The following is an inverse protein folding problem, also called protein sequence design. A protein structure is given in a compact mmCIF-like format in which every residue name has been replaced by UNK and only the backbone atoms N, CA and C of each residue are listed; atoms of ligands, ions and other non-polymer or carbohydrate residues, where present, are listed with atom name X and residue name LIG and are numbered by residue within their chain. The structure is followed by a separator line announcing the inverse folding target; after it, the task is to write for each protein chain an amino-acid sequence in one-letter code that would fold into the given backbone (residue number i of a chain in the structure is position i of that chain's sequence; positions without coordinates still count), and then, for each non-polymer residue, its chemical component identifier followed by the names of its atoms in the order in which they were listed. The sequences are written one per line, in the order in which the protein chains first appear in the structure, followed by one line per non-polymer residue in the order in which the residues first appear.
data_IF_757974875144
#
_entry.id   IF_757974875144
#
_cell.length_a   1.000
_cell.length_b   1.000
_cell.length_c   1.000
_cell.angle_alpha   90.00
_cell.angle_beta   90.00
_cell.angle_gamma   90.00
#
_symmetry.space_group_name_H-M   'P 1'
#
loop_
_entity.id
_entity.type
_entity.pdbx_description
1 polymer ?
#
# COMPACT_ATOMS: atom_id res chain seq x y z
N UNK A 1 -17.54 7.68 -14.70
CA UNK A 1 -16.96 8.41 -14.55
C UNK A 1 -15.50 8.46 -14.34
N UNK A 2 -14.67 9.59 -14.40
CA UNK A 2 -13.55 9.51 -14.02
C UNK A 2 -13.51 9.99 -12.87
N UNK A 3 -12.83 9.21 -11.45
CA UNK A 3 -12.43 9.88 -10.05
C UNK A 3 -11.21 10.66 -10.38
N UNK A 4 -10.26 10.83 -11.32
CA UNK A 4 -9.13 11.42 -11.26
C UNK A 4 -9.40 12.33 -12.78
N UNK A 5 -8.09 13.15 -12.16
CA UNK A 5 -7.86 14.10 -13.85
C UNK A 5 -6.36 14.29 -14.13
N UNK A 6 -5.74 14.46 -14.74
CA UNK A 6 -4.10 14.69 -15.32
C UNK A 6 -4.43 15.88 -15.97
N UNK A 7 -3.23 17.14 -15.40
CA UNK A 7 -2.90 18.00 -15.91
C UNK A 7 -1.95 18.69 -15.56
N UNK A 8 -1.20 19.68 -16.35
CA UNK A 8 0.54 19.79 -15.84
C UNK A 8 0.45 21.27 -15.13
N UNK A 9 1.54 21.66 -13.97
CA UNK A 9 1.71 22.34 -13.00
C UNK A 9 2.48 23.13 -14.21
N UNK A 10 2.57 24.88 -13.78
CA UNK A 10 2.94 26.04 -14.27
C UNK A 10 4.67 25.17 -14.91
N UNK A 11 5.30 24.49 -13.79
CA UNK A 11 6.51 23.92 -14.38
C UNK A 11 6.57 22.73 -15.64
N UNK A 12 5.60 22.51 -15.64
CA UNK A 12 5.41 21.52 -16.70
C UNK A 12 5.27 20.12 -16.58
N UNK A 13 5.44 19.75 -15.29
CA UNK A 13 5.36 18.61 -14.52
C UNK A 13 3.55 18.16 -14.59
N UNK A 14 3.54 16.77 -14.54
CA UNK A 14 2.17 16.35 -14.57
C UNK A 14 1.97 16.21 -13.15
N UNK A 15 0.14 16.01 -12.80
CA UNK A 15 0.03 16.49 -11.70
C UNK A 15 -1.39 15.54 -11.31
N UNK A 16 -1.56 14.64 -11.00
CA UNK A 16 -3.09 13.72 -10.50
C UNK A 16 -3.47 14.59 -9.52
N UNK A 17 -5.02 15.03 -9.97
CA UNK A 17 -5.62 14.90 -9.04
C UNK A 17 -6.78 13.71 -8.55
N UNK A 18 -7.11 14.12 -7.00
CA UNK A 18 -8.00 13.24 -7.15
C UNK A 18 -9.04 13.71 -6.72
N UNK A 19 -10.56 13.00 -6.82
CA UNK A 19 -12.08 13.24 -6.71
C UNK A 19 -12.82 11.67 -6.29
N UNK A 20 -13.82 12.37 -4.97
CA UNK A 20 -14.32 11.63 -4.46
C UNK A 20 -15.33 11.17 -5.53
N UNK A 21 -15.57 9.86 -5.67
CA UNK A 21 -16.78 9.24 -6.26
C UNK A 21 -18.26 9.52 -5.92
N UNK A 22 -18.30 9.81 -4.61
CA UNK A 22 -19.82 10.44 -4.19
C UNK A 22 -20.31 11.58 -4.53
N UNK A 23 -19.44 12.63 -4.26
CA UNK A 23 -19.87 14.06 -4.73
C UNK A 23 -18.52 14.77 -5.69
N UNK A 24 -17.83 14.31 -6.40
CA UNK A 24 -16.49 15.15 -6.89
C UNK A 24 -16.26 16.06 -6.06
N UNK A 25 -16.30 15.85 -4.96
CA UNK A 25 -15.04 16.70 -4.47
C UNK A 25 -13.61 16.56 -4.28
N UNK A 26 -12.74 17.50 -4.23
CA UNK A 26 -11.37 17.44 -4.00
C UNK A 26 -10.82 16.40 -3.09
N UNK A 27 -10.16 15.54 -3.23
CA UNK A 27 -9.62 14.88 -1.98
C UNK A 27 -8.01 14.62 -2.05
N UNK A 28 -7.24 15.06 -3.06
CA UNK A 28 -5.80 15.75 -2.88
C UNK A 28 -4.99 15.69 -4.66
N UNK A 29 -3.89 16.11 -4.53
CA UNK A 29 -3.20 16.57 -5.74
C UNK A 29 -1.84 15.48 -6.05
N UNK A 30 -1.32 15.21 -6.30
CA UNK A 30 -0.04 14.13 -6.39
C UNK A 30 0.50 14.64 -7.59
N UNK A 31 1.76 14.65 -7.76
CA UNK A 31 2.95 15.03 -8.50
C UNK A 31 3.21 13.75 -9.00
N UNK A 32 3.36 13.78 -10.32
CA UNK A 32 3.96 12.63 -11.30
C UNK A 32 5.05 11.92 -11.28
N UNK A 33 5.41 10.88 -10.64
CA UNK A 33 6.80 10.50 -10.87
C UNK A 33 7.70 10.54 -12.61
N UNK A 34 8.90 11.48 -12.80
CA UNK A 34 9.09 11.36 -13.93
C UNK A 34 9.70 10.03 -14.39
N UNK A 35 9.72 9.83 -15.72
CA UNK A 35 10.51 8.54 -16.09
C UNK A 35 12.26 8.84 -16.00
N UNK A 36 12.80 9.73 -15.67
CA UNK A 36 14.22 9.68 -14.92
C UNK A 36 14.12 9.22 -13.65
N UNK A 37 13.84 9.71 -13.09
CA UNK A 37 13.38 9.71 -11.21
C UNK A 37 12.70 8.01 -11.14
N UNK A 38 11.81 7.39 -12.04
CA UNK A 38 11.55 6.25 -11.87
C UNK A 38 12.89 5.26 -12.41
N UNK A 39 13.23 5.38 -12.88
CA UNK A 39 14.70 4.61 -12.95
C UNK A 39 15.84 4.45 -11.99
N UNK A 40 15.86 6.24 -11.31
CA UNK A 40 16.88 6.33 -10.13
C UNK A 40 15.76 5.48 -8.80
N UNK A 41 14.90 5.47 -8.73
CA UNK A 41 14.01 4.46 -8.02
C UNK A 41 14.15 3.09 -8.01
N UNK A 42 14.31 2.44 -9.11
CA UNK A 42 14.51 1.01 -9.57
C UNK A 42 15.25 0.70 -9.05
N UNK A 43 16.71 1.49 -9.27
CA UNK A 43 18.01 1.61 -9.41
C UNK A 43 18.46 0.87 -7.72
N UNK A 44 17.88 2.25 -6.55
CA UNK A 44 17.23 2.03 -5.69
C UNK A 44 16.64 1.04 -4.95
N UNK A 45 15.94 0.77 -5.06
CA UNK A 45 14.65 -0.57 -4.91
C UNK A 45 15.81 -1.89 -4.71
N UNK A 46 16.47 -1.89 -6.08
CA UNK A 46 17.55 -3.00 -6.25
C UNK A 46 18.53 -3.47 -5.57
N UNK A 47 18.83 -2.19 -4.79
CA UNK A 47 19.64 -1.60 -3.59
C UNK A 47 19.38 -2.14 -2.41
N UNK A 48 17.89 -1.82 -2.45
CA UNK A 48 17.34 -2.05 -1.04
C UNK A 48 17.11 -3.50 -0.65
N UNK A 49 16.64 -4.27 -2.24
CA UNK A 49 16.20 -5.76 -2.08
C UNK A 49 17.52 -6.54 -1.80
N UNK A 50 18.67 -6.14 -2.28
CA UNK A 50 19.65 -6.94 -1.84
C UNK A 50 20.37 -7.28 -0.68
N UNK A 51 20.11 -6.10 0.16
CA UNK A 51 20.18 -6.32 1.93
C UNK A 51 19.03 -6.75 2.67
N UNK A 52 17.61 -6.41 2.06
CA UNK A 52 16.68 -7.36 2.04
C UNK A 52 16.78 -9.03 2.37
N UNK A 53 17.39 -9.22 1.00
CA UNK A 53 17.43 -10.92 0.92
C UNK A 53 18.00 -11.51 2.21
N UNK A 54 19.15 -10.54 2.72
CA UNK A 54 20.02 -11.04 3.74
C UNK A 54 19.12 -11.45 4.77
N UNK A 55 18.09 -10.99 5.34
CA UNK A 55 17.38 -10.90 6.69
C UNK A 55 16.52 -12.31 6.30
N UNK A 56 16.46 -13.00 7.54
CA UNK A 56 16.28 -13.98 8.04
C UNK A 56 14.76 -14.38 8.28
N UNK A 57 14.34 -15.32 7.51
CA UNK A 57 12.69 -15.44 7.45
C UNK A 57 11.96 -14.97 9.03
N UNK A 58 12.56 -15.62 9.91
CA UNK A 58 12.46 -15.04 11.15
C UNK A 58 11.77 -13.42 11.33
N UNK A 59 12.60 -12.82 10.92
CA UNK A 59 12.75 -11.26 11.28
C UNK A 59 11.70 -10.67 9.96
N UNK A 60 11.49 -11.07 8.96
CA UNK A 60 10.77 -10.47 8.25
C UNK A 60 9.03 -11.22 8.42
N UNK A 61 8.82 -12.20 9.34
CA UNK A 61 7.49 -12.64 9.81
C UNK A 61 7.56 -11.90 11.09
N UNK A 62 8.56 -11.63 11.60
CA UNK A 62 8.03 -10.61 13.04
C UNK A 62 7.87 -9.24 12.47
N UNK A 63 8.43 -8.52 11.67
CA UNK A 63 8.33 -7.29 10.78
C UNK A 63 6.35 -7.50 10.43
N UNK A 64 6.23 -8.42 9.77
CA UNK A 64 4.89 -8.69 9.71
C UNK A 64 3.71 -8.44 10.58
N UNK A 65 4.04 -8.79 11.26
CA UNK A 65 3.34 -8.81 12.60
C UNK A 65 3.45 -7.64 13.21
N UNK A 66 4.23 -6.65 12.97
CA UNK A 66 4.59 -5.22 13.45
C UNK A 66 3.54 -4.73 12.56
N UNK A 67 3.82 -4.52 11.36
CA UNK A 67 2.54 -4.18 10.46
C UNK A 67 1.19 -4.63 10.39
N UNK A 68 1.07 -5.99 10.88
CA UNK A 68 -0.72 -6.09 11.15
C UNK A 68 -0.98 -4.99 12.50
N UNK A 69 -0.25 -5.19 13.75
CA UNK A 69 -0.30 -4.09 14.72
C UNK A 69 -1.04 -3.21 14.77
N UNK A 70 0.12 -2.01 13.43
CA UNK A 70 0.30 -1.08 13.13
C UNK A 70 -1.37 -0.43 12.17
N UNK A 71 -1.80 -1.49 11.58
CA UNK A 71 -2.82 -1.39 10.84
C UNK A 71 -4.14 -1.49 11.94
N UNK A 72 -4.15 -1.92 12.48
CA UNK A 72 -5.10 -2.16 13.84
C UNK A 72 -5.06 -0.96 14.77
N UNK A 73 -3.84 -0.44 14.46
CA UNK A 73 -4.09 0.90 15.57
C UNK A 73 -4.11 1.81 15.24
N UNK A 74 -4.37 1.82 13.37
CA UNK A 74 -4.49 2.79 12.70
C UNK A 74 -6.05 2.65 11.77
N UNK A 75 -6.37 1.37 12.38
CA UNK A 75 -7.94 1.26 11.59
C UNK A 75 -8.32 2.19 11.02
N UNK A 76 -8.74 3.33 12.12
CA UNK A 76 -10.16 4.04 12.04
C UNK A 76 -9.20 5.61 11.00
N UNK A 77 -8.39 5.48 10.84
CA UNK A 77 -7.50 6.48 9.51
C UNK A 77 -7.40 5.98 8.59
N UNK A 78 -7.06 4.83 8.24
CA UNK A 78 -7.35 3.93 7.10
C UNK A 78 -8.85 3.88 6.22
N UNK A 79 -9.65 3.41 7.73
CA UNK A 79 -11.37 3.47 7.24
C UNK A 79 -12.09 4.81 6.44
N UNK A 80 -11.35 5.45 6.88
CA UNK A 80 -11.68 7.28 6.94
C UNK A 80 -11.37 7.53 5.33
N UNK A 81 -9.73 7.19 5.11
CA UNK A 81 -9.37 7.35 3.41
C UNK A 81 -9.77 6.57 2.96
N UNK A 82 -9.80 5.49 2.67
CA UNK A 82 -10.50 4.36 2.31
C UNK A 82 -12.28 4.51 1.74
N UNK A 83 -13.07 5.23 2.66
CA UNK A 83 -14.38 5.94 2.24
C UNK A 83 -14.36 7.24 1.42
N UNK A 84 -13.51 7.58 1.85
CA UNK A 84 -13.12 9.32 1.12
C UNK A 84 -12.80 8.87 0.07
N UNK A 85 -12.13 7.94 -0.75
CA UNK A 85 -11.43 7.65 -2.08
C UNK A 85 -12.35 6.54 -2.55
N UNK A 86 -13.10 6.07 -1.95
CA UNK A 86 -14.01 4.69 -3.22
C UNK A 86 -15.32 5.20 -2.75
N UNK A 87 -15.62 6.08 -1.73
CA UNK A 87 -17.49 5.71 -1.38
C UNK A 87 -17.90 5.16 -0.88
N UNK A 88 -16.89 3.82 -0.55
CA UNK A 88 -17.06 2.70 0.37
C UNK A 88 -18.43 3.05 1.99
N UNK A 89 -19.02 2.01 2.27
CA UNK A 89 -19.92 2.34 3.71
C UNK A 89 -18.47 1.77 4.56
N UNK A 90 -18.57 2.49 5.55
CA UNK A 90 -17.80 2.23 6.37
C UNK A 90 -17.57 0.65 6.99
N UNK A 91 -18.59 -0.07 7.43
CA UNK A 91 -18.52 -1.83 7.48
C UNK A 91 -17.97 -2.37 6.24
N UNK A 92 -18.20 -1.92 5.09
CA UNK A 92 -17.48 -2.62 3.96
C UNK A 92 -16.32 -2.02 3.88
N UNK A 93 -15.73 -0.85 4.25
CA UNK A 93 -13.90 -0.49 4.25
C UNK A 93 -13.73 -1.38 5.64
N UNK A 94 -14.14 -1.63 6.68
CA UNK A 94 -14.17 -2.44 8.00
C UNK A 94 -13.66 -4.00 7.25
N UNK A 95 -14.28 -4.74 6.40
CA UNK A 95 -14.43 -5.82 6.24
C UNK A 95 -13.40 -6.50 5.28
N UNK A 96 -13.40 -5.44 4.30
CA UNK A 96 -12.84 -5.59 2.87
C UNK A 96 -11.21 -5.16 2.91
N UNK A 97 -11.09 -3.98 3.48
CA UNK A 97 -9.90 -3.19 3.39
C UNK A 97 -8.88 -4.18 4.71
N UNK A 98 -9.06 -3.25 5.57
CA UNK A 98 -8.84 -3.53 7.09
C UNK A 98 -8.62 -4.83 7.91
N UNK A 99 -10.04 -5.60 7.42
CA UNK A 99 -9.76 -6.97 8.33
C UNK A 99 -9.10 -7.98 7.31
N UNK A 100 -9.34 -7.38 5.89
CA UNK A 100 -8.63 -8.52 5.29
C UNK A 100 -7.33 -8.56 5.17
N UNK A 101 -6.48 -7.41 5.36
CA UNK A 101 -5.38 -7.24 5.02
C UNK A 101 -4.69 -7.24 6.39
N UNK A 102 -5.25 -7.34 7.53
CA UNK A 102 -4.31 -8.20 8.91
C UNK A 102 -4.77 -9.43 9.18
N UNK A 103 -5.83 -10.20 8.49
CA UNK A 103 -6.10 -11.75 8.43
C UNK A 103 -4.85 -12.28 7.27
N UNK A 104 -4.85 -11.61 6.26
CA UNK A 104 -3.85 -11.79 5.31
C UNK A 104 -2.21 -11.79 5.68
N UNK A 105 -1.98 -10.63 6.72
CA UNK A 105 -0.66 -10.94 7.24
C UNK A 105 -0.77 -11.91 7.83
N UNK A 106 -1.26 -11.91 9.02
CA UNK A 106 -1.41 -12.66 10.12
C UNK A 106 -1.13 -14.41 9.65
N UNK A 107 -2.17 -14.56 8.62
CA UNK A 107 -2.02 -16.04 8.44
C UNK A 107 -1.26 -16.23 7.53
N UNK A 108 -0.26 -15.95 6.24
CA UNK A 108 0.97 -15.64 5.73
C UNK A 108 1.90 -15.82 6.58
N UNK A 109 2.34 -14.77 7.39
CA UNK A 109 3.30 -14.78 8.36
C UNK A 109 3.49 -16.09 9.08
N UNK A 110 2.17 -16.61 9.68
CA UNK A 110 2.43 -17.93 10.64
C UNK A 110 2.79 -18.99 9.49
N UNK A 111 2.75 -19.55 8.54
CA UNK A 111 2.03 -19.99 8.00
C UNK A 111 4.09 -19.94 6.80
N UNK A 112 4.61 -19.12 6.59
CA UNK A 112 5.79 -18.82 5.95
C UNK A 112 7.03 -19.84 6.02
N UNK A 113 6.99 -20.28 7.13
CA UNK A 113 8.66 -21.38 7.39
C UNK A 113 7.86 -22.72 6.93
N UNK A 114 6.55 -23.26 7.21
CA UNK A 114 6.02 -24.15 6.46
C UNK A 114 6.56 -23.88 4.34
N UNK A 115 6.21 -22.86 4.33
CA UNK A 115 5.55 -22.82 2.66
C UNK A 115 7.25 -22.37 2.29
N UNK A 116 7.93 -21.69 2.95
CA UNK A 116 9.37 -21.07 2.19
C UNK A 116 10.36 -22.09 2.73
N UNK A 117 10.17 -23.01 3.64
CA UNK A 117 11.31 -24.13 3.57
C UNK A 117 11.38 -25.34 2.52
N UNK A 118 12.67 -25.68 2.36
CA UNK A 118 13.18 -26.34 1.09
C UNK A 118 12.16 -28.05 1.49
N UNK A 119 11.68 -28.19 0.18
CA UNK A 119 11.33 -29.70 0.57
C UNK A 119 12.14 -30.63 -0.11
N UNK A 120 12.59 -31.54 0.92
CA UNK A 120 13.29 -32.63 0.57
C UNK A 120 12.49 -33.74 -0.23
N UNK A 121 13.41 -33.43 -1.65
CA UNK A 121 12.90 -34.27 -2.80
C UNK A 121 13.37 -36.02 -2.19
#
# INVERSE_FOLDING_TARGET
MAIFSISKSETGQKLLTLQSPVDLSHIDTYECTSSEDISKIMTQAKIAQSEWKKTSLKERVELMHKVADIVIQQQDRIMEVVMRETGKPQQEAMAMEVFSAVDSLVFYAKRAKKWLSDKKI
#
